data_IF_633094600104
#
_entry.id   IF_633094600104
#
_cell.length_a   1.000
_cell.length_b   1.000
_cell.length_c   1.000
_cell.angle_alpha   90.00
_cell.angle_beta   90.00
_cell.angle_gamma   90.00
#
_symmetry.space_group_name_H-M   'P 1'
#
loop_
_entity.id
_entity.type
_entity.pdbx_description
1 polymer ?
#
# COMPACT_ATOMS: atom_id res chain seq x y z
N UNK A 1 -8.69 32.80 -1.08
CA UNK A 1 -9.37 32.68 -2.39
C UNK A 1 -8.28 32.30 -3.16
N UNK A 2 -7.68 31.17 -3.81
CA UNK A 2 -6.63 31.09 -4.99
C UNK A 2 -7.19 29.39 -5.59
N UNK A 3 -7.57 29.67 -7.00
CA UNK A 3 -8.38 28.76 -8.19
C UNK A 3 -7.18 28.16 -8.42
N UNK A 4 -7.03 27.06 -8.16
CA UNK A 4 -6.52 26.28 -9.16
C UNK A 4 -7.24 25.24 -10.05
N UNK A 5 -7.05 25.47 -11.14
CA UNK A 5 -7.26 25.13 -12.34
C UNK A 5 -6.46 23.82 -12.39
N UNK A 6 -7.01 22.14 -12.86
CA UNK A 6 -6.52 21.31 -13.12
C UNK A 6 -7.11 20.38 -14.24
N UNK A 7 -6.38 20.43 -15.37
CA UNK A 7 -7.01 19.94 -16.32
C UNK A 7 -6.51 18.66 -16.69
N UNK A 8 -7.45 17.64 -16.73
CA UNK A 8 -7.15 15.89 -17.15
C UNK A 8 -7.29 16.26 -18.72
N UNK A 9 -6.29 15.58 -19.34
CA UNK A 9 -6.72 15.04 -20.85
C UNK A 9 -6.83 13.59 -20.83
N UNK A 10 -7.71 13.33 -21.08
CA UNK A 10 -7.98 11.62 -21.31
C UNK A 10 -7.83 11.80 -23.17
N UNK A 11 -6.66 10.55 -23.52
CA UNK A 11 -6.83 10.05 -24.85
C UNK A 11 -7.54 8.41 -25.07
N UNK A 12 -8.55 8.38 -25.75
CA UNK A 12 -9.14 7.09 -26.17
C UNK A 12 -8.53 6.34 -27.12
N UNK A 13 -8.31 4.93 -27.15
CA UNK A 13 -7.81 4.28 -27.97
C UNK A 13 -8.60 3.30 -28.29
N UNK A 14 -9.16 2.70 -28.94
CA UNK A 14 -10.45 1.50 -29.58
C UNK A 14 -9.87 0.25 -29.68
N UNK A 15 -9.86 -0.93 -29.25
CA UNK A 15 -9.61 -2.18 -29.50
C UNK A 15 -10.58 -3.08 -29.83
N UNK A 16 -11.08 -3.42 -31.38
CA UNK A 16 -12.21 -4.33 -32.09
C UNK A 16 -11.37 -5.47 -32.03
N UNK A 17 -12.90 -6.49 -31.14
CA UNK A 17 -12.62 -7.86 -31.17
C UNK A 17 -12.21 -8.74 -32.31
N UNK A 18 -11.66 -9.71 -32.14
CA UNK A 18 -12.31 -10.65 -33.41
C UNK A 18 -12.10 -12.04 -32.99
N UNK A 19 -13.35 -12.97 -33.37
CA UNK A 19 -13.63 -14.10 -32.91
C UNK A 19 -13.87 -15.50 -33.88
N UNK A 20 -12.51 -16.27 -33.44
CA UNK A 20 -12.59 -17.76 -33.86
C UNK A 20 -13.09 -18.79 -32.85
N UNK A 21 -13.97 -19.94 -33.93
CA UNK A 21 -14.41 -21.14 -33.66
C UNK A 21 -14.04 -22.09 -34.36
N UNK A 22 -14.20 -23.40 -33.34
CA UNK A 22 -13.83 -24.62 -33.53
C UNK A 22 -14.08 -25.21 -32.61
N UNK A 23 -15.26 -26.33 -32.48
CA UNK A 23 -15.49 -27.51 -32.86
C UNK A 23 -14.77 -28.59 -32.14
N UNK A 24 -15.12 -29.75 -31.86
CA UNK A 24 -15.80 -30.54 -31.89
C UNK A 24 -15.89 -31.80 -30.89
N UNK A 25 -15.98 -32.66 -30.06
CA UNK A 25 -16.57 -33.85 -29.70
C UNK A 25 -15.30 -35.48 -29.55
N UNK A 26 -15.62 -35.78 -28.85
CA UNK A 26 -15.90 -36.45 -27.39
C UNK A 26 -14.98 -37.47 -26.79
N UNK A 27 -15.92 -37.78 -25.21
CA UNK A 27 -15.73 -39.07 -24.62
C UNK A 27 -14.99 -39.32 -23.46
N UNK A 28 -16.19 -39.86 -22.11
CA UNK A 28 -15.30 -40.67 -21.36
C UNK A 28 -14.08 -40.91 -20.42
N UNK A 29 -14.83 -40.38 -19.22
CA UNK A 29 -14.66 -41.66 -18.08
C UNK A 29 -14.62 -40.94 -16.58
N UNK A 30 -15.89 -41.46 -16.11
CA UNK A 30 -16.01 -41.14 -14.51
C UNK A 30 -15.05 -42.18 -13.90
N UNK A 31 -14.22 -41.56 -12.59
CA UNK A 31 -13.72 -42.23 -11.68
C UNK A 31 -13.27 -41.31 -10.25
N UNK A 32 -14.27 -41.44 -9.82
CA UNK A 32 -14.44 -40.46 -8.75
C UNK A 32 -13.51 -40.08 -7.70
N UNK A 33 -12.87 -39.08 -7.51
CA UNK A 33 -11.55 -39.13 -6.20
C UNK A 33 -12.06 -37.99 -5.28
N UNK A 34 -12.71 -38.24 -4.24
CA UNK A 34 -12.74 -36.86 -3.33
C UNK A 34 -11.22 -36.23 -3.09
N UNK A 35 -10.34 -35.92 -3.64
CA UNK A 35 -9.71 -34.95 -3.01
C UNK A 35 -9.66 -33.63 -2.46
N UNK A 36 -9.34 -33.85 -1.01
CA UNK A 36 -9.59 -32.41 -0.32
C UNK A 36 -9.08 -31.05 -1.17
N UNK A 37 -9.63 -30.63 -1.27
CA UNK A 37 -9.55 -29.27 -2.32
C UNK A 37 -9.52 -28.12 -1.55
N UNK A 38 -8.35 -27.56 -0.43
CA UNK A 38 -7.85 -26.24 0.35
C UNK A 38 -7.13 -25.76 -0.17
N UNK A 39 -6.40 -25.19 -1.40
CA UNK A 39 -5.06 -24.33 -1.62
C UNK A 39 -5.74 -23.44 -2.72
N UNK A 40 -6.99 -23.26 -3.31
CA UNK A 40 -7.09 -22.75 -4.55
C UNK A 40 -7.64 -21.35 -3.96
N UNK A 41 -8.07 -21.16 -2.51
CA UNK A 41 -9.14 -20.04 -1.91
C UNK A 41 -8.30 -18.45 -2.01
N UNK A 42 -7.40 -18.55 -1.70
CA UNK A 42 -6.43 -17.46 -1.21
C UNK A 42 -6.05 -16.72 -2.55
N UNK A 43 -5.17 -17.06 -3.34
CA UNK A 43 -5.49 -16.87 -5.27
C UNK A 43 -6.18 -16.07 -5.45
N UNK A 44 -7.49 -16.73 -5.19
CA UNK A 44 -8.34 -16.70 -6.16
C UNK A 44 -8.95 -15.13 -5.36
N UNK A 45 -8.98 -14.98 -3.86
CA UNK A 45 -9.70 -13.94 -3.13
C UNK A 45 -8.80 -12.59 -3.63
N UNK A 46 -7.58 -12.68 -3.67
CA UNK A 46 -7.10 -11.71 -3.45
C UNK A 46 -6.71 -11.04 -5.66
N UNK A 47 -7.16 -11.99 -6.16
CA UNK A 47 -7.34 -11.38 -7.38
C UNK A 47 -8.61 -10.41 -7.66
N UNK A 48 -9.74 -10.98 -7.27
CA UNK A 48 -10.90 -10.74 -6.81
C UNK A 48 -11.00 -9.11 -5.97
N UNK A 49 -10.01 -9.36 -5.06
CA UNK A 49 -10.66 -7.77 -3.88
C UNK A 49 -9.57 -6.57 -5.05
N UNK A 50 -7.97 -7.40 -6.11
CA UNK A 50 -7.97 -6.32 -6.99
C UNK A 50 -8.48 -5.49 -8.23
N UNK A 51 -9.90 -6.94 -7.94
CA UNK A 51 -10.78 -6.59 -8.93
C UNK A 51 -11.70 -4.93 -8.55
N UNK A 52 -12.05 -5.35 -7.40
CA UNK A 52 -13.31 -4.92 -6.90
C UNK A 52 -12.19 -3.36 -6.56
N UNK A 53 -11.12 -3.05 -5.78
CA UNK A 53 -10.42 -2.02 -6.01
C UNK A 53 -9.96 -1.48 -6.83
N UNK A 54 -9.89 -1.99 -8.20
CA UNK A 54 -10.04 -1.26 -9.48
C UNK A 54 -11.49 -0.53 -9.72
N UNK A 55 -12.33 -1.25 -9.79
CA UNK A 55 -13.50 -0.95 -10.27
C UNK A 55 -14.42 0.56 -9.10
N UNK A 56 -13.91 0.05 -7.55
CA UNK A 56 -13.54 1.52 -6.50
C UNK A 56 -13.30 2.65 -7.15
N UNK A 57 -11.86 2.50 -7.51
CA UNK A 57 -10.93 3.68 -8.04
C UNK A 57 -11.64 4.27 -9.55
N UNK A 58 -12.12 3.34 -10.46
CA UNK A 58 -12.84 3.65 -11.42
C UNK A 58 -14.45 4.65 -11.00
N UNK A 59 -15.20 3.86 -10.44
CA UNK A 59 -16.40 5.02 -9.97
C UNK A 59 -16.29 5.88 -9.14
N UNK A 60 -14.90 5.95 -8.28
CA UNK A 60 -14.53 7.56 -7.65
C UNK A 60 -14.24 8.40 -8.31
N UNK A 61 -13.21 7.91 -9.86
CA UNK A 61 -12.24 9.12 -10.69
C UNK A 61 -13.79 9.75 -11.59
N UNK A 62 -14.82 9.11 -12.08
CA UNK A 62 -16.08 8.99 -12.51
C UNK A 62 -16.86 10.48 -11.58
N UNK A 63 -17.02 10.01 -10.05
CA UNK A 63 -17.53 10.77 -9.69
C UNK A 63 -16.76 11.89 -9.07
N UNK A 64 -15.64 12.16 -8.36
CA UNK A 64 -14.61 13.48 -8.88
C UNK A 64 -14.75 14.15 -10.42
N UNK A 65 -14.60 13.55 -11.48
CA UNK A 65 -15.03 14.19 -12.32
C UNK A 65 -16.33 14.78 -12.95
N UNK A 66 -17.50 14.57 -11.96
CA UNK A 66 -18.34 15.41 -11.84
C UNK A 66 -18.67 16.39 -10.85
N UNK A 67 -18.29 15.98 -9.41
CA UNK A 67 -18.55 16.45 -8.21
C UNK A 67 -17.06 17.77 -8.42
N UNK A 68 -16.09 17.47 -8.46
CA UNK A 68 -15.07 18.86 -8.10
C UNK A 68 -15.28 19.86 -9.01
N UNK A 69 -16.07 19.76 -10.22
CA UNK A 69 -16.49 20.71 -11.14
C UNK A 69 -17.47 21.72 -10.33
N UNK A 70 -18.59 20.89 -9.59
CA UNK A 70 -19.76 21.11 -8.85
C UNK A 70 -19.60 22.21 -7.97
N UNK A 71 -18.25 21.93 -7.25
CA UNK A 71 -18.10 22.48 -6.09
C UNK A 71 -17.09 23.62 -6.45
N UNK A 72 -16.87 23.43 -7.70
CA UNK A 72 -15.48 24.48 -7.54
C UNK A 72 -16.75 25.84 -8.75
N UNK A 73 -17.31 25.43 -9.08
CA UNK A 73 -19.06 26.68 -9.80
C UNK A 73 -20.01 26.64 -8.16
N UNK A 74 -19.59 26.41 -7.50
CA UNK A 74 -20.87 27.10 -6.09
C UNK A 74 -21.52 25.69 -5.59
N UNK A 75 -22.04 24.63 -6.80
CA UNK A 75 -23.02 23.70 -6.92
C UNK A 75 -22.38 22.56 -5.47
N UNK A 76 -21.80 22.90 -4.28
CA UNK A 76 -21.56 22.14 -2.72
C UNK A 76 -22.63 21.13 -2.50
N UNK A 77 -23.84 21.66 -2.92
CA UNK A 77 -25.11 20.48 -2.49
C UNK A 77 -24.58 19.22 -3.26
N UNK A 78 -24.84 19.50 -4.15
CA UNK A 78 -24.67 18.32 -5.96
C UNK A 78 -23.37 18.07 -5.88
N UNK A 79 -22.29 18.54 -5.69
CA UNK A 79 -21.35 18.10 -5.35
C UNK A 79 -21.14 17.05 -3.65
N UNK A 80 -21.75 16.97 -3.13
CA UNK A 80 -21.73 16.43 -1.81
C UNK A 80 -22.66 15.28 -1.90
N UNK A 81 -23.94 15.34 -2.73
CA UNK A 81 -24.85 14.31 -3.52
C UNK A 81 -24.15 13.43 -3.90
N UNK A 82 -23.42 14.02 -5.06
CA UNK A 82 -22.62 12.84 -5.94
C UNK A 82 -21.84 11.38 -5.15
N UNK A 83 -21.11 12.48 -4.26
CA UNK A 83 -20.46 11.57 -3.58
C UNK A 83 -20.66 10.73 -2.72
N UNK A 84 -21.80 11.04 -2.02
CA UNK A 84 -22.68 10.30 -0.93
C UNK A 84 -23.43 9.36 -1.92
N UNK A 85 -23.68 9.34 -3.01
CA UNK A 85 -24.43 8.26 -3.66
C UNK A 85 -23.58 7.21 -4.52
N UNK A 86 -22.48 7.54 -4.89
CA UNK A 86 -21.24 6.85 -5.49
C UNK A 86 -20.49 6.59 -3.89
N UNK A 87 -20.09 6.40 -3.11
CA UNK A 87 -20.03 5.91 -1.64
C UNK A 87 -20.95 4.36 -1.29
N UNK A 88 -22.33 5.22 -1.32
CA UNK A 88 -23.19 4.14 -0.86
C UNK A 88 -23.33 3.20 -1.99
N UNK A 89 -23.35 3.52 -3.32
CA UNK A 89 -23.40 2.41 -4.10
C UNK A 89 -22.15 1.73 -4.26
N UNK A 90 -21.00 2.11 -3.74
CA UNK A 90 -20.05 0.85 -3.37
C UNK A 90 -20.00 0.20 -2.16
N UNK A 91 -21.19 0.21 -1.42
CA UNK A 91 -20.98 -0.37 0.05
C UNK A 91 -22.08 -1.06 -0.19
N UNK A 92 -23.11 -1.01 -1.13
CA UNK A 92 -24.64 -1.76 -1.69
C UNK A 92 -23.57 -2.90 -2.28
N UNK A 93 -23.08 -2.73 -3.32
CA UNK A 93 -22.05 -3.57 -4.38
C UNK A 93 -21.36 -4.36 -3.95
N UNK A 94 -21.20 -4.19 -2.03
CA UNK A 94 -20.28 -5.21 -1.36
C UNK A 94 -19.16 -5.21 -2.31
N UNK A 95 -18.43 -4.25 -2.75
CA UNK A 95 -16.97 -4.45 -3.12
C UNK A 95 -15.88 -4.71 -2.16
N UNK A 96 -15.19 -5.93 -2.55
CA UNK A 96 -14.20 -5.83 -1.30
C UNK A 96 -13.17 -4.93 -1.53
N UNK A 97 -13.17 -3.95 -0.60
CA UNK A 97 -12.28 -2.81 -0.37
C UNK A 97 -11.94 -3.29 0.73
N UNK A 98 -10.23 -2.85 1.57
CA UNK A 98 -9.81 -3.02 3.28
C UNK A 98 -10.99 -2.70 3.97
N UNK A 99 -11.19 -3.45 5.27
CA UNK A 99 -12.21 -3.13 6.10
C UNK A 99 -12.03 -2.06 6.69
N UNK A 100 -10.70 -1.65 7.03
CA UNK A 100 -10.68 -0.03 7.89
C UNK A 100 -11.05 0.78 6.61
N UNK A 101 -10.39 0.99 5.21
CA UNK A 101 -11.64 1.48 4.19
C UNK A 101 -13.04 1.44 4.03
N UNK A 102 -13.43 0.25 4.23
CA UNK A 102 -14.77 0.06 3.97
C UNK A 102 -15.63 1.17 5.52
N UNK A 103 -14.87 0.34 6.68
CA UNK A 103 -15.85 1.26 7.39
C UNK A 103 -15.47 2.66 7.93
N UNK A 104 -14.60 3.37 7.57
CA UNK A 104 -14.51 5.14 7.49
C UNK A 104 -15.33 5.55 6.18
N UNK A 105 -15.87 4.73 4.82
CA UNK A 105 -16.59 4.97 4.01
C UNK A 105 -18.35 4.63 4.57
N UNK A 106 -18.10 3.96 5.38
CA UNK A 106 -19.64 3.14 5.66
C UNK A 106 -20.09 4.56 6.93
N UNK A 107 -18.88 5.49 7.73
CA UNK A 107 -19.23 6.26 8.61
C UNK A 107 -19.71 7.42 8.14
N UNK A 108 -19.19 7.51 6.88
CA UNK A 108 -19.53 8.69 6.26
C UNK A 108 -20.46 8.96 5.50
N UNK A 109 -21.17 7.76 5.15
CA UNK A 109 -22.42 7.33 4.44
C UNK A 109 -23.71 7.48 5.83
N UNK A 110 -23.03 6.80 6.73
CA UNK A 110 -24.09 6.18 7.96
C UNK A 110 -24.80 7.91 8.80
N UNK A 111 -23.79 8.88 8.37
CA UNK A 111 -24.17 10.15 9.12
C UNK A 111 -24.99 10.86 8.18
N UNK A 112 -25.64 10.27 6.82
CA UNK A 112 -26.10 10.94 6.38
C UNK A 112 -26.13 12.26 5.27
N UNK A 113 -27.29 12.48 4.41
CA UNK A 113 -27.00 13.96 4.09
C UNK A 113 -28.94 14.21 4.93
N UNK A 114 -28.39 15.21 5.89
CA UNK A 114 -30.00 15.74 6.37
C UNK A 114 -30.66 17.37 6.33
N UNK A 115 -31.79 17.76 6.73
CA UNK A 115 -31.56 19.28 6.04
C UNK A 115 -30.60 20.46 7.23
N UNK A 116 -29.83 19.35 8.34
CA UNK A 116 -29.21 20.32 8.96
C UNK A 116 -27.73 20.10 8.28
N UNK A 117 -27.37 19.23 7.49
CA UNK A 117 -26.23 18.70 6.50
C UNK A 117 -25.51 19.69 6.40
N UNK A 118 -23.99 20.18 7.00
CA UNK A 118 -22.81 20.93 6.11
C UNK A 118 -22.63 20.16 5.00
N UNK A 119 -22.78 20.64 3.78
CA UNK A 119 -22.41 20.15 2.62
C UNK A 119 -21.57 20.42 2.24
N UNK A 120 -20.21 21.80 2.30
CA UNK A 120 -19.12 21.57 2.64
C UNK A 120 -18.06 20.64 3.14
N UNK A 121 -18.31 20.41 4.64
CA UNK A 121 -17.95 19.76 5.22
C UNK A 121 -18.38 18.34 5.06
N UNK A 122 -19.29 17.41 4.20
CA UNK A 122 -19.53 16.23 3.73
C UNK A 122 -18.80 16.19 2.45
N UNK A 123 -18.94 16.91 1.83
CA UNK A 123 -17.70 16.68 0.19
C UNK A 123 -16.81 16.82 1.14
N UNK A 124 -16.04 17.38 1.53
CA UNK A 124 -14.60 17.10 2.19
C UNK A 124 -14.23 15.61 2.65
N UNK A 125 -15.52 15.65 3.48
CA UNK A 125 -15.48 14.31 4.36
C UNK A 125 -15.01 13.10 3.54
N UNK A 126 -16.24 12.86 2.68
CA UNK A 126 -16.34 11.88 1.59
C UNK A 126 -15.11 12.00 0.37
N UNK A 127 -14.42 13.36 -0.06
CA UNK A 127 -13.25 13.05 -0.62
C UNK A 127 -12.00 12.61 -0.25
N UNK A 128 -11.93 12.95 1.42
CA UNK A 128 -10.63 12.41 1.88
C UNK A 128 -10.60 10.68 1.71
N UNK A 129 -11.99 10.38 1.93
CA UNK A 129 -11.97 8.63 2.08
C UNK A 129 -11.91 8.34 0.68
N UNK A 130 -12.51 8.72 -0.35
CA UNK A 130 -12.26 8.40 -1.81
C UNK A 130 -10.47 8.68 -2.28
N UNK A 131 -10.23 9.92 -1.84
CA UNK A 131 -8.37 10.09 -2.02
C UNK A 131 -7.30 8.76 -1.24
N UNK A 132 -8.03 7.95 -0.15
CA UNK A 132 -7.67 7.16 0.70
C UNK A 132 -7.96 5.71 -0.02
N UNK A 133 -8.83 5.66 -0.79
CA UNK A 133 -8.88 4.44 -1.38
C UNK A 133 -8.33 4.56 -3.10
N UNK A 134 -8.10 5.66 -3.84
CA UNK A 134 -7.75 5.87 -5.15
C UNK A 134 -5.86 5.76 -4.53
N UNK A 135 -5.16 6.44 -3.41
CA UNK A 135 -4.11 6.27 -3.40
C UNK A 135 -3.57 4.61 -2.58
N UNK A 136 -4.33 4.03 -1.97
CA UNK A 136 -4.68 2.74 -1.25
C UNK A 136 -3.39 1.68 -2.12
N UNK A 137 -2.61 1.35 -1.93
CA UNK A 137 -1.65 -0.03 -2.57
C UNK A 137 -1.66 -0.86 -1.50
N UNK A 138 -2.56 -2.22 -1.99
CA UNK A 138 -2.07 -3.79 -1.25
C UNK A 138 -0.93 -3.36 -1.01
N UNK A 139 -0.76 -4.29 0.35
CA UNK A 139 0.32 -4.61 0.97
C UNK A 139 0.88 -6.28 0.15
N UNK A 140 2.37 -6.18 0.07
CA UNK A 140 2.69 -7.23 -0.07
C UNK A 140 3.18 -7.94 0.95
N UNK A 141 2.17 -9.46 0.72
CA UNK A 141 2.73 -10.66 2.00
C UNK A 141 3.54 -11.41 1.25
N UNK A 142 4.07 -12.52 2.26
CA UNK A 142 4.65 -13.26 2.31
C UNK A 142 4.15 -14.30 1.42
N UNK A 143 4.83 -15.11 0.39
CA UNK A 143 4.31 -15.91 -0.64
C UNK A 143 4.42 -17.67 0.14
N UNK A 144 3.25 -18.22 -0.57
CA UNK A 144 3.69 -19.47 -0.03
C UNK A 144 4.90 -20.51 -0.94
N UNK A 145 5.05 -21.29 0.35
CA UNK A 145 6.69 -21.83 0.15
C UNK A 145 6.79 -22.98 -0.87
N UNK A 146 5.43 -23.55 -1.18
CA UNK A 146 4.96 -24.25 -2.55
C UNK A 146 5.85 -24.59 -3.91
N UNK A 147 5.98 -22.77 -4.01
CA UNK A 147 6.43 -22.39 -5.53
C UNK A 147 7.29 -21.44 -5.14
N UNK A 148 8.57 -21.97 -4.34
CA UNK A 148 9.69 -21.40 -3.68
C UNK A 148 10.92 -22.10 -4.78
N UNK A 149 10.30 -21.83 -6.15
CA UNK A 149 11.69 -21.59 -7.34
C UNK A 149 13.26 -20.99 -6.08
N UNK A 150 14.25 -22.12 -6.93
CA UNK A 150 15.68 -22.03 -6.13
C UNK A 150 15.98 -20.25 -6.61
N UNK A 151 15.45 -19.66 -4.95
CA UNK A 151 15.79 -18.38 -4.97
C UNK A 151 17.03 -18.33 -4.29
N UNK A 152 18.03 -17.59 -4.41
CA UNK A 152 18.99 -17.05 -4.04
C UNK A 152 18.93 -15.95 -3.22
N UNK A 153 19.11 -16.62 -1.48
CA UNK A 153 19.06 -15.36 -0.89
C UNK A 153 20.53 -14.66 -0.21
N UNK A 154 20.85 -13.14 -0.26
CA UNK A 154 22.35 -12.84 0.14
C UNK A 154 21.30 -12.08 1.35
N UNK A 155 21.81 -12.77 2.92
CA UNK A 155 21.18 -12.11 4.08
C UNK A 155 21.90 -10.35 4.15
N UNK A 156 21.88 -9.48 5.01
CA UNK A 156 22.36 -8.66 5.38
C UNK A 156 23.78 -8.57 6.52
N UNK A 157 24.81 -8.13 6.04
CA UNK A 157 25.44 -8.46 7.44
C UNK A 157 25.51 -6.90 7.91
N UNK A 158 25.66 -6.81 9.55
CA UNK A 158 25.80 -6.28 10.56
C UNK A 158 26.98 -4.96 10.14
N UNK A 159 27.97 -5.48 9.36
CA UNK A 159 28.97 -4.60 8.96
C UNK A 159 28.53 -3.86 7.53
N UNK A 160 28.14 -4.24 6.80
CA UNK A 160 26.97 -4.10 5.50
C UNK A 160 25.94 -2.81 6.07
N UNK A 161 24.98 -3.00 7.10
CA UNK A 161 24.30 -2.27 7.33
C UNK A 161 24.29 -0.79 8.45
N UNK A 162 25.44 -1.14 9.65
CA UNK A 162 26.01 -0.53 10.51
C UNK A 162 25.19 -0.21 11.44
N UNK A 163 25.05 0.86 11.97
CA UNK A 163 23.99 0.93 13.27
C UNK A 163 22.98 1.36 12.87
N UNK A 164 21.55 1.16 13.43
CA UNK A 164 20.40 1.33 13.15
C UNK A 164 20.16 3.42 13.71
N UNK A 165 19.64 4.25 12.89
CA UNK A 165 19.40 5.69 13.17
C UNK A 165 17.59 5.75 13.28
N UNK A 166 17.12 6.38 14.78
CA UNK A 166 15.76 6.62 14.59
C UNK A 166 15.62 8.07 13.58
N UNK A 167 14.32 7.74 13.25
CA UNK A 167 13.73 8.60 12.79
C UNK A 167 12.02 8.67 12.91
N UNK A 168 11.94 9.38 14.21
CA UNK A 168 10.63 9.79 14.73
C UNK A 168 9.88 11.06 13.97
N UNK A 169 8.69 10.91 14.44
CA UNK A 169 7.84 12.47 14.37
C UNK A 169 8.23 13.34 15.00
N UNK A 170 9.06 13.52 15.96
CA UNK A 170 9.01 14.81 16.86
C UNK A 170 9.51 15.55 16.31
N UNK A 171 9.98 16.43 15.18
CA UNK A 171 10.37 17.21 14.28
C UNK A 171 8.91 18.35 14.32
N UNK A 172 7.52 17.90 14.28
CA UNK A 172 6.14 18.42 14.60
C UNK A 172 5.77 18.29 15.70
N UNK A 173 6.42 18.45 17.23
CA UNK A 173 5.91 17.75 17.84
C UNK A 173 5.66 16.70 18.64
N UNK A 174 5.27 15.56 17.40
CA UNK A 174 5.12 14.20 17.57
C UNK A 174 5.94 13.41 18.61
N UNK A 175 5.16 12.01 19.06
CA UNK A 175 5.68 11.66 20.23
C UNK A 175 5.62 10.61 20.68
N UNK A 176 5.77 10.32 19.36
CA UNK A 176 5.81 8.52 18.80
C UNK A 176 7.39 8.09 19.34
N UNK A 177 7.81 6.73 19.64
CA UNK A 177 8.43 6.43 20.09
C UNK A 177 9.37 5.14 19.11
N UNK A 178 10.66 4.26 19.12
CA UNK A 178 10.77 3.52 18.60
C UNK A 178 12.29 3.33 18.68
N UNK A 179 12.59 1.50 17.95
CA UNK A 179 13.79 1.33 18.08
C UNK A 179 14.32 0.05 17.30
N UNK A 180 15.76 -0.21 17.38
CA UNK A 180 15.91 -1.91 16.66
C UNK A 180 16.42 -2.15 17.86
N UNK A 181 16.50 -4.00 17.90
CA UNK A 181 17.15 -4.63 18.80
C UNK A 181 17.82 -5.30 17.69
N UNK A 182 19.24 -5.06 17.68
CA UNK A 182 20.03 -5.83 16.57
C UNK A 182 20.06 -7.61 17.08
N UNK A 183 20.26 -7.76 17.72
CA UNK A 183 20.64 -9.60 18.70
C UNK A 183 19.54 -10.13 18.20
N UNK A 184 17.55 -9.64 18.41
CA UNK A 184 16.73 -10.18 17.79
C UNK A 184 15.98 -9.54 16.90
N UNK A 185 16.85 -8.66 15.89
CA UNK A 185 16.59 -8.10 14.77
C UNK A 185 14.81 -7.84 14.68
N UNK A 186 14.46 -7.18 15.79
CA UNK A 186 13.08 -6.60 16.19
C UNK A 186 13.50 -4.82 16.13
N UNK A 187 11.92 -4.61 15.14
CA UNK A 187 11.57 -3.31 15.22
C UNK A 187 10.48 -2.72 16.16
N UNK A 188 10.86 -1.84 17.25
CA UNK A 188 9.52 -2.34 18.13
C UNK A 188 9.41 -0.34 18.53
N UNK A 189 8.38 -0.20 19.42
CA UNK A 189 7.98 1.31 19.49
C UNK A 189 6.11 0.99 19.59
N UNK A 190 6.01 2.71 20.21
CA UNK A 190 4.52 2.97 20.40
C UNK A 190 4.65 4.14 19.59
N UNK A 191 3.53 4.05 18.52
CA UNK A 191 2.86 5.33 17.79
C UNK A 191 2.21 6.16 18.18
N UNK A 192 1.64 7.58 17.96
CA UNK A 192 0.98 8.16 19.10
C UNK A 192 0.24 9.31 17.70
N UNK A 193 -0.89 9.64 17.55
CA UNK A 193 -1.77 10.59 17.01
C UNK A 193 -1.68 11.68 17.41
N UNK A 194 -1.12 11.86 18.47
CA UNK A 194 -0.76 13.43 19.38
C UNK A 194 0.08 14.38 18.97
N UNK A 195 -0.43 15.35 18.73
CA UNK A 195 0.79 16.98 18.21
C UNK A 195 1.31 16.06 16.76
N UNK A 196 -0.10 15.86 15.93
CA UNK A 196 0.13 15.28 14.51
C UNK A 196 0.92 14.37 14.04
N UNK A 197 1.71 13.78 14.99
CA UNK A 197 2.41 12.38 14.93
C UNK A 197 2.47 11.18 14.02
N UNK A 198 2.39 10.11 14.42
CA UNK A 198 1.85 8.71 14.12
C UNK A 198 3.41 8.43 13.45
N UNK A 199 3.88 8.25 13.50
CA UNK A 199 5.18 7.88 12.93
C UNK A 199 6.62 7.04 13.51
N UNK A 200 7.14 6.15 13.49
CA UNK A 200 8.63 5.84 14.14
C UNK A 200 9.18 4.86 13.21
N UNK A 201 10.30 5.08 13.35
CA UNK A 201 11.52 4.47 12.20
C UNK A 201 12.38 4.01 12.22
N UNK A 202 13.10 3.40 11.64
CA UNK A 202 14.91 3.01 12.02
C UNK A 202 15.72 3.10 10.65
N UNK A 203 16.43 3.34 10.12
CA UNK A 203 17.15 3.55 9.19
C UNK A 203 18.72 3.03 9.15
N UNK A 204 19.05 2.88 8.11
CA UNK A 204 20.46 2.16 7.91
C UNK A 204 21.32 2.93 6.56
N UNK A 205 22.19 4.02 6.88
CA UNK A 205 23.11 4.93 5.88
C UNK A 205 23.73 3.95 5.61
N UNK A 206 23.81 3.74 3.77
CA UNK A 206 25.21 3.17 3.60
C UNK A 206 26.53 4.23 3.70
N UNK A 207 28.11 3.57 4.19
CA UNK A 207 28.87 4.76 4.06
C UNK A 207 29.11 5.42 2.70
N UNK A 208 28.89 4.32 1.84
CA UNK A 208 29.28 4.48 0.35
C UNK A 208 27.93 3.88 -0.46
N UNK A 209 27.45 4.11 -1.90
CA UNK A 209 26.63 4.09 -2.67
C UNK A 209 26.47 2.43 -2.54
N UNK A 210 25.65 1.45 -2.62
CA UNK A 210 25.70 0.20 -2.87
C UNK A 210 25.34 -0.29 -4.05
N UNK A 211 25.82 -1.16 -4.98
CA UNK A 211 25.05 -1.28 -6.26
C UNK A 211 24.33 -2.85 -6.02
N UNK A 212 23.22 -3.02 -6.10
CA UNK A 212 22.28 -3.78 -5.59
C UNK A 212 21.91 -4.26 -7.49
N UNK A 213 22.23 -3.72 -8.45
CA UNK A 213 21.36 -4.02 -9.74
C UNK A 213 21.02 -5.42 -10.19
N UNK A 214 22.03 -6.31 -9.51
CA UNK A 214 21.79 -7.88 -9.53
C UNK A 214 20.78 -8.63 -9.12
N UNK A 215 20.42 -8.06 -7.72
CA UNK A 215 19.21 -8.18 -7.17
C UNK A 215 17.57 -8.40 -7.92
N UNK A 216 17.02 -9.15 -7.57
CA UNK A 216 15.62 -8.49 -8.08
C UNK A 216 14.66 -7.73 -6.79
N UNK A 217 15.06 -7.80 -5.54
CA UNK A 217 14.38 -6.93 -4.34
C UNK A 217 15.17 -7.40 -3.41
N UNK A 218 14.55 -7.07 -2.23
CA UNK A 218 14.43 -7.51 -0.82
C UNK A 218 13.52 -8.78 -0.30
N UNK A 219 14.09 -9.56 0.44
CA UNK A 219 13.24 -10.50 1.04
C UNK A 219 13.56 -10.39 2.50
N UNK A 220 12.43 -11.14 3.38
CA UNK A 220 12.02 -11.06 5.04
C UNK A 220 11.66 -12.21 5.56
N UNK A 221 12.39 -13.14 6.19
CA UNK A 221 11.86 -14.46 6.38
C UNK A 221 11.42 -14.51 7.81
N UNK A 222 10.74 -15.46 8.29
CA UNK A 222 10.76 -15.14 9.54
C UNK A 222 9.50 -14.08 10.48
N UNK A 223 8.86 -13.56 9.46
CA UNK A 223 8.30 -12.08 9.88
C UNK A 223 6.95 -12.40 10.81
N UNK A 224 7.30 -11.82 11.77
CA UNK A 224 6.18 -12.11 13.22
C UNK A 224 5.79 -10.17 13.26
N UNK A 225 4.30 -10.09 13.54
CA UNK A 225 4.02 -8.75 13.99
C UNK A 225 2.73 -8.92 15.35
N UNK A 226 2.98 -7.71 15.84
CA UNK A 226 2.00 -7.75 17.34
C UNK A 226 0.59 -8.02 16.75
N UNK A 227 0.39 -7.47 15.84
CA UNK A 227 -0.94 -7.32 15.26
C UNK A 227 -0.94 -7.79 13.55
N UNK A 228 -1.19 -8.50 13.04
CA UNK A 228 -0.96 -9.55 12.13
C UNK A 228 -2.15 -8.93 10.57
N UNK A 229 -3.31 -8.35 11.29
CA UNK A 229 -4.18 -8.35 11.06
C UNK A 229 -4.44 -6.53 10.55
N UNK A 230 -4.23 -6.07 11.34
CA UNK A 230 -4.18 -4.61 11.25
C UNK A 230 -2.64 -3.48 10.74
N UNK A 231 -1.98 -3.98 11.27
CA UNK A 231 -0.54 -3.86 11.22
C UNK A 231 0.13 -3.66 9.36
N UNK A 232 0.66 -3.09 9.16
CA UNK A 232 1.27 -2.82 7.73
C UNK A 232 2.93 -1.79 8.13
N UNK A 233 3.30 -2.38 7.48
CA UNK A 233 4.86 -1.75 7.74
C UNK A 233 5.41 -1.58 6.30
N UNK A 234 6.24 -0.53 6.09
CA UNK A 234 6.86 0.05 4.81
C UNK A 234 8.06 -0.36 5.16
N UNK A 235 8.93 -1.30 4.04
CA UNK A 235 10.52 -0.44 3.53
C UNK A 235 11.04 0.45 2.46
N UNK A 236 11.55 0.82 3.29
CA UNK A 236 12.23 2.43 2.97
C UNK A 236 13.56 2.53 2.24
N UNK A 237 13.76 2.81 1.23
CA UNK A 237 14.75 2.73 0.26
C UNK A 237 15.26 4.59 -0.47
N UNK A 238 16.40 4.35 -0.14
CA UNK A 238 16.63 6.06 -0.81
C UNK A 238 18.15 5.10 -2.33
N UNK A 239 17.89 5.47 -3.32
CA UNK A 239 18.70 6.21 -3.94
C UNK A 239 19.86 7.14 -4.11
N UNK A 240 20.89 7.48 -5.34
CA UNK A 240 21.35 8.66 -5.51
C UNK A 240 20.81 9.90 -5.60
N UNK A 241 19.46 9.41 -6.07
CA UNK A 241 18.43 10.68 -6.56
C UNK A 241 17.97 11.25 -5.07
N UNK A 242 17.26 10.35 -4.23
CA UNK A 242 17.35 10.47 -2.96
C UNK A 242 17.90 11.90 -2.20
N UNK A 243 19.14 11.68 -2.50
CA UNK A 243 20.19 12.61 -1.59
C UNK A 243 20.42 14.08 -2.60
N UNK A 244 19.84 13.93 -3.60
CA UNK A 244 19.82 15.58 -4.22
C UNK A 244 18.55 15.90 -3.86
N UNK A 245 17.38 15.42 -3.71
CA UNK A 245 15.90 15.86 -3.49
C UNK A 245 15.35 15.52 -1.81
N UNK A 246 15.46 16.36 -1.24
CA UNK A 246 15.23 16.46 0.37
C UNK A 246 14.46 15.91 0.61
N UNK A 247 14.54 15.16 2.11
CA UNK A 247 13.57 14.29 2.44
C UNK A 247 12.76 13.58 1.52
N UNK A 248 13.41 13.21 0.21
CA UNK A 248 12.98 12.42 -0.65
C UNK A 248 13.16 10.99 -0.31
N UNK A 249 12.66 9.59 -0.70
CA UNK A 249 12.49 8.41 -0.43
C UNK A 249 11.67 7.74 -1.19
N UNK A 250 11.81 5.96 -1.36
CA UNK A 250 10.80 5.11 -1.94
C UNK A 250 10.25 4.23 -0.65
N UNK A 251 8.92 3.96 -1.14
CA UNK A 251 8.00 3.21 -0.43
C UNK A 251 7.77 1.93 -0.54
N UNK A 252 7.96 1.00 -0.16
CA UNK A 252 7.16 -0.22 -0.59
C UNK A 252 6.01 -0.91 1.00
N UNK A 253 4.95 -1.08 0.88
CA UNK A 253 4.25 -1.64 1.66
C UNK A 253 4.08 -2.63 2.08
N UNK A 254 3.92 -3.73 3.42
CA UNK A 254 4.10 -5.11 3.23
C UNK A 254 3.11 -5.22 4.46
N UNK A 255 2.76 -6.63 4.64
CA UNK A 255 2.02 -7.15 5.72
C UNK A 255 2.03 -8.52 5.95
N UNK A 256 2.07 -9.15 7.29
CA UNK A 256 1.86 -10.76 7.84
C UNK A 256 0.97 -11.32 6.74
N UNK A 257 1.83 -12.96 6.51
CA UNK A 257 0.53 -13.75 6.28
C UNK A 257 -0.65 -13.99 6.54
N UNK A 258 -1.80 -13.86 5.56
CA UNK A 258 -3.05 -14.38 6.06
C UNK A 258 -3.56 -15.32 6.69
N UNK A 259 -2.46 -16.75 6.42
CA UNK A 259 -2.41 -17.68 6.52
C UNK A 259 -1.72 -18.53 7.10
N UNK A 260 -0.68 -18.32 7.94
CA UNK A 260 0.79 -19.33 8.28
C UNK A 260 1.68 -19.95 7.37
N UNK A 261 1.87 -19.01 6.10
CA UNK A 261 3.01 -18.64 5.07
C UNK A 261 4.17 -18.89 5.31
N UNK A 262 4.96 -19.99 5.54
CA UNK A 262 6.10 -20.12 6.27
C UNK A 262 7.32 -19.55 5.02
N UNK A 263 6.82 -19.19 3.91
CA UNK A 263 7.57 -18.33 2.90
C UNK A 263 8.25 -17.32 2.96
N UNK A 264 9.07 -16.67 2.62
CA UNK A 264 10.00 -15.35 2.52
C UNK A 264 8.90 -14.68 1.83
N UNK A 265 8.83 -13.09 2.94
CA UNK A 265 8.36 -11.92 1.99
C UNK A 265 9.33 -11.27 0.89
N UNK A 266 8.79 -11.90 -0.44
CA UNK A 266 9.55 -10.85 -1.46
C UNK A 266 9.23 -10.11 -1.80
N UNK A 267 9.84 -8.73 -1.46
CA UNK A 267 9.79 -7.45 -2.17
C UNK A 267 10.41 -7.02 -3.03
N UNK A 268 9.93 -6.99 -4.43
CA UNK A 268 10.63 -6.36 -5.67
C UNK A 268 11.13 -5.17 -6.00
N UNK A 269 12.19 -4.71 -6.46
CA UNK A 269 12.51 -3.38 -6.71
C UNK A 269 11.58 -2.61 -7.44
N UNK A 270 10.58 -3.03 -8.20
CA UNK A 270 9.20 -2.23 -8.60
C UNK A 270 8.48 -1.87 -8.25
N UNK A 271 7.93 -2.81 -6.93
CA UNK A 271 7.51 -2.19 -5.73
C UNK A 271 7.74 -0.33 -5.55
N UNK A 272 9.11 -0.02 -5.50
CA UNK A 272 9.85 1.10 -5.76
C UNK A 272 9.70 2.06 -6.33
N UNK A 273 8.02 2.07 -7.06
CA UNK A 273 7.34 3.01 -8.32
C UNK A 273 7.83 4.45 -8.11
N UNK A 274 7.33 4.81 -7.13
CA UNK A 274 7.08 6.43 -6.92
C UNK A 274 7.67 6.77 -5.74
N UNK A 275 8.83 8.19 -6.15
CA UNK A 275 9.47 8.58 -5.33
C UNK A 275 8.56 9.74 -4.28
N UNK A 276 8.43 9.43 -2.93
CA UNK A 276 8.00 10.41 -2.02
C UNK A 276 8.59 11.84 -1.79
N UNK A 277 8.42 12.66 -1.44
CA UNK A 277 8.60 13.57 -0.55
C UNK A 277 7.47 14.09 0.43
N UNK A 278 8.30 13.73 1.41
CA UNK A 278 7.28 14.00 3.05
C UNK A 278 5.91 13.49 2.92
N UNK A 279 5.91 12.27 2.78
CA UNK A 279 4.34 11.59 2.34
C UNK A 279 3.95 11.80 1.40
N UNK A 280 4.63 12.50 0.29
CA UNK A 280 3.53 13.03 -0.59
C UNK A 280 4.02 12.57 -2.22
N UNK A 281 3.61 11.81 -3.23
CA UNK A 281 4.12 11.19 -4.11
C UNK A 281 4.40 12.57 -5.59
N UNK A 282 5.78 12.21 -5.79
CA UNK A 282 6.28 13.03 -6.56
C UNK A 282 5.69 12.67 -8.45
N UNK A 283 5.20 13.71 -9.00
CA UNK A 283 4.90 13.58 -9.92
C UNK A 283 6.10 13.70 -10.81
N UNK A 284 6.42 13.10 -12.25
CA UNK A 284 7.11 12.76 -12.86
C UNK A 284 8.98 12.53 -12.58
N UNK A 285 8.78 11.85 -10.93
CA UNK A 285 9.89 11.22 -10.08
C UNK A 285 10.69 10.11 -11.51
N UNK A 286 11.60 10.04 -11.61
CA UNK A 286 12.51 8.28 -12.07
C UNK A 286 11.88 7.69 -11.11
N UNK A 287 12.17 6.00 -11.24
CA UNK A 287 11.65 4.84 -11.07
C UNK A 287 13.14 4.91 -9.99
N UNK A 288 13.10 3.95 -8.93
CA UNK A 288 14.08 3.58 -8.12
C UNK A 288 15.05 3.03 -8.67
N UNK A 289 16.50 3.69 -8.24
CA UNK A 289 17.90 2.91 -8.86
C UNK A 289 18.43 2.23 -7.86
N UNK A 290 18.89 1.13 -8.16
CA UNK A 290 18.93 -0.23 -7.69
C UNK A 290 20.34 -0.08 -7.34
N UNK A 291 21.69 0.43 -8.77
CA UNK A 291 22.75 0.62 -8.86
C UNK A 291 23.66 1.65 -7.98
N UNK A 292 22.62 2.67 -6.90
CA UNK A 292 23.40 3.49 -6.39
C UNK A 292 22.24 3.61 -5.05
N UNK A 293 22.10 2.56 -4.22
CA UNK A 293 21.31 2.75 -2.70
C UNK A 293 22.05 3.23 -1.99
N UNK A 294 21.89 4.24 -1.27
CA UNK A 294 22.91 4.70 0.35
C UNK A 294 21.62 4.71 1.20
N UNK A 295 20.32 4.23 1.21
CA UNK A 295 20.10 3.67 2.00
C UNK A 295 18.68 3.05 2.90
N UNK A 296 18.53 2.23 3.67
CA UNK A 296 17.40 1.12 4.04
C UNK A 296 16.88 1.31 5.48
N UNK A 297 15.76 1.38 5.55
CA UNK A 297 14.84 1.41 6.43
C UNK A 297 13.09 0.88 6.49
N UNK A 298 12.74 0.70 7.85
CA UNK A 298 11.82 0.02 8.11
C UNK A 298 10.57 0.91 8.88
N UNK A 299 9.99 1.36 8.10
CA UNK A 299 8.53 2.16 9.05
C UNK A 299 6.99 1.65 9.56
N UNK A 300 6.77 2.26 10.93
CA UNK A 300 5.73 2.21 11.44
C UNK A 300 5.20 3.70 11.25
N UNK A 301 3.63 3.20 10.97
CA UNK A 301 2.81 4.92 10.55
C UNK A 301 1.77 4.41 10.61
N UNK A 302 1.03 5.18 10.77
CA UNK A 302 -0.60 5.95 10.92
C UNK A 302 -1.22 5.56 9.48
N UNK A 303 -2.07 5.20 8.94
CA UNK A 303 -3.50 4.75 10.09
C UNK A 303 -3.44 3.60 10.38
N UNK A 304 -2.24 2.26 10.07
CA UNK A 304 -2.49 0.91 10.32
C UNK A 304 -1.62 0.71 11.74
N UNK A 305 -0.60 1.35 11.46
CA UNK A 305 0.32 0.94 13.32
C UNK A 305 0.26 2.86 14.03
N UNK A 306 -1.11 2.31 15.14
CA UNK A 306 -1.20 3.41 15.99
C UNK A 306 -1.07 2.55 17.45
N UNK A 307 -0.68 3.12 18.97
CA UNK A 307 -0.10 2.12 19.84
C UNK A 307 1.42 1.95 19.28
N UNK A 308 1.09 0.58 20.77
CA UNK A 308 2.57 -0.24 20.94
C UNK A 308 2.57 -1.07 19.67
N UNK A 309 3.73 -1.65 18.81
CA UNK A 309 4.17 -2.54 17.78
C UNK A 309 5.64 -3.18 18.13
N UNK A 310 5.51 -4.52 17.35
CA UNK A 310 6.62 -5.10 17.56
C UNK A 310 6.56 -5.74 15.89
N UNK A 311 8.06 -5.95 15.41
CA UNK A 311 8.03 -6.52 14.11
C UNK A 311 9.54 -7.40 14.44
N UNK A 312 9.20 -8.60 13.89
CA UNK A 312 10.74 -9.59 14.28
C UNK A 312 10.94 -10.43 12.89
N UNK A 313 11.89 -10.48 13.04
CA UNK A 313 12.14 -11.14 11.42
C UNK A 313 13.63 -12.16 12.02
N UNK A 314 13.43 -13.61 11.54
CA UNK A 314 14.73 -14.32 11.22
C UNK A 314 15.63 -13.89 10.54
N UNK A 315 15.75 -13.40 9.48
CA UNK A 315 16.61 -12.77 8.63
C UNK A 315 16.30 -12.05 7.51
N UNK A 316 17.20 -11.13 6.88
CA UNK A 316 17.10 -10.37 5.71
C UNK A 316 17.92 -9.72 4.60
N UNK A 317 17.58 -9.52 3.30
CA UNK A 317 18.86 -9.54 2.58
C UNK A 317 17.61 -9.60 1.19
N UNK A 318 18.76 -9.71 0.44
CA UNK A 318 18.78 -9.29 -1.29
C UNK A 318 18.26 -11.12 -1.48
N UNK A 319 17.41 -10.92 -2.43
CA UNK A 319 17.20 -12.11 -3.34
C UNK A 319 17.61 -11.88 -5.03
N UNK A 320 17.72 -12.97 -5.82
CA UNK A 320 18.03 -13.22 -7.19
C UNK A 320 16.85 -13.94 -7.93
#
# INVERSE_FOLDING_TARGET
MRILHWSIILSASSLSAAFVRSRGVPSSSSSSSTALSHSSSSSSSRTAEMTDIAKARTAISQAIAVGAPAYNRGDVRGCAEVYQETARGMIDSRLDIPASLRDRLKSEVDDGITDTTDYNDKAWALRRVFDSILEYQPPIVPRDSSLATELTMEPFTPAQLGEARNVMDSVMGGVSQGGWIPDAKTFFGETSLRNNGGFASVRWRFPNAQNWSYAKGIYIRGLKHTDPQTHTFRIILKDAMCERVRLANFKAIFSNPENSAEGPLLIPFDAFDKMEQMGRPMQGSPAFNPSTVTEIGIMAIKPSVVGAFQLEFDDWGLYM
#
